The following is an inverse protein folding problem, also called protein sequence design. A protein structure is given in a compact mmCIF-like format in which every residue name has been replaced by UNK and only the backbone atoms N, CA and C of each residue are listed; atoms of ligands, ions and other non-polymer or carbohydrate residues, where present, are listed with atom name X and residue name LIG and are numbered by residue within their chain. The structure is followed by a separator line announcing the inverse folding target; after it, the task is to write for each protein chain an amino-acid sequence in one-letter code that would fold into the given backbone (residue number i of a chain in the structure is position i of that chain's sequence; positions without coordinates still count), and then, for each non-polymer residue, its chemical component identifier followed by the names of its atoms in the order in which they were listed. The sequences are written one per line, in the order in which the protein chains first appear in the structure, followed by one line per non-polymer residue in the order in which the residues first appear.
data_IF_880424614683
#
_entry.id   IF_880424614683
#
_cell.length_a   1.000
_cell.length_b   1.000
_cell.length_c   1.000
_cell.angle_alpha   90.00
_cell.angle_beta   90.00
_cell.angle_gamma   90.00
#
_symmetry.space_group_name_H-M   'P 1'
#
loop_
_entity.id
_entity.type
_entity.pdbx_description
1 polymer ?
#
# COMPACT_ATOMS: atom_id res chain seq x y z
N UNK A 1 4.98 6.14 -19.39
CA UNK A 1 5.11 5.00 -19.91
C UNK A 1 5.30 3.61 -19.77
N UNK A 2 6.38 3.25 -18.80
CA UNK A 2 6.62 2.10 -18.92
C UNK A 2 6.12 1.36 -17.09
N UNK A 3 5.48 2.43 -16.43
CA UNK A 3 5.07 2.16 -15.23
C UNK A 3 3.69 1.27 -15.51
N UNK A 4 3.01 2.05 -16.20
CA UNK A 4 1.71 1.34 -16.61
C UNK A 4 2.06 0.15 -17.38
N UNK A 5 2.74 -0.21 -18.50
CA UNK A 5 3.09 -1.33 -18.48
C UNK A 5 3.59 -2.39 -17.74
N UNK A 6 4.50 -1.99 -16.91
CA UNK A 6 4.36 -2.94 -15.61
C UNK A 6 3.51 -3.05 -14.89
N UNK A 7 2.84 -2.34 -14.26
CA UNK A 7 1.64 -2.12 -13.79
C UNK A 7 0.50 -3.82 -14.21
N UNK A 8 0.10 -3.28 -15.25
CA UNK A 8 -0.59 -4.24 -16.01
C UNK A 8 -0.14 -5.82 -16.03
N UNK A 9 1.32 -5.90 -16.54
CA UNK A 9 1.51 -6.85 -16.16
C UNK A 9 1.41 -8.11 -15.42
N UNK A 10 2.04 -6.93 -14.34
CA UNK A 10 1.96 -7.83 -12.53
C UNK A 10 0.11 -8.16 -12.57
N UNK A 11 -0.82 -7.29 -12.69
CA UNK A 11 -2.09 -7.27 -12.41
C UNK A 11 -2.41 -8.46 -13.35
N UNK A 12 -2.54 -9.02 -14.27
CA UNK A 12 -2.21 -9.87 -15.07
C UNK A 12 -1.59 -10.88 -14.92
N UNK A 13 -0.44 -11.14 -14.23
CA UNK A 13 0.22 -12.11 -13.34
C UNK A 13 -0.93 -12.60 -12.30
N UNK A 14 -1.15 -12.21 -11.36
CA UNK A 14 -2.14 -12.19 -10.22
C UNK A 14 -3.38 -12.32 -10.76
N UNK A 15 -3.80 -12.31 -12.20
CA UNK A 15 -5.19 -12.54 -12.52
C UNK A 15 -6.32 -11.45 -11.64
N UNK A 16 -5.64 -10.14 -11.34
CA UNK A 16 -7.01 -8.93 -11.37
C UNK A 16 -6.91 -7.82 -12.57
N UNK A 17 -7.98 -6.85 -12.25
CA UNK A 17 -8.23 -5.80 -13.61
C UNK A 17 -6.80 -5.52 -13.97
N UNK A 18 -7.05 -5.62 -15.06
CA UNK A 18 -5.66 -4.86 -15.92
C UNK A 18 -5.56 -3.70 -15.31
N UNK A 19 -6.76 -2.49 -15.31
CA UNK A 19 -6.75 -1.13 -14.61
C UNK A 19 -7.66 -1.38 -13.65
N UNK A 20 -7.27 -0.98 -12.10
CA UNK A 20 -7.69 -0.89 -10.97
C UNK A 20 -9.47 0.21 -11.39
N UNK A 21 -10.32 0.23 -10.74
CA UNK A 21 -11.41 1.13 -10.72
C UNK A 21 -10.58 2.52 -10.50
N UNK A 22 -11.68 3.23 -10.91
CA UNK A 22 -11.15 5.01 -10.55
C UNK A 22 -11.27 5.65 -9.27
N UNK A 23 -12.45 4.84 -8.74
CA UNK A 23 -12.67 4.66 -6.50
C UNK A 23 -11.12 4.08 -6.29
N UNK A 24 -11.12 2.15 -6.53
CA UNK A 24 -10.03 1.62 -5.89
C UNK A 24 -8.52 2.64 -5.93
N UNK A 25 -8.47 3.12 -6.97
CA UNK A 25 -7.23 4.41 -7.31
C UNK A 25 -6.97 5.05 -6.20
N UNK A 26 -7.63 5.57 -6.49
CA UNK A 26 -8.28 7.01 -4.96
C UNK A 26 -7.86 6.77 -3.83
N UNK A 27 -8.51 5.29 -3.61
CA UNK A 27 -7.77 4.73 -2.13
C UNK A 27 -6.53 4.02 -2.10
N UNK A 28 -6.15 3.71 -2.94
CA UNK A 28 -4.55 3.24 -2.94
C UNK A 28 -3.70 4.77 -2.69
N UNK A 29 -3.99 5.93 -3.32
CA UNK A 29 -3.60 6.79 -3.50
C UNK A 29 -4.08 7.67 -2.23
N UNK A 30 -5.06 7.69 -1.48
CA UNK A 30 -5.26 8.16 0.06
C UNK A 30 -4.39 7.34 0.78
N UNK A 31 -4.45 5.91 0.82
CA UNK A 31 -3.27 5.14 1.33
C UNK A 31 -1.75 5.69 1.40
N UNK A 32 -1.33 5.55 0.35
CA UNK A 32 -0.20 5.63 -0.12
C UNK A 32 0.16 7.26 1.11
N UNK A 33 -0.30 8.23 0.28
CA UNK A 33 -0.45 10.01 1.02
C UNK A 33 -0.10 9.93 2.64
N UNK A 34 -1.40 9.32 3.21
CA UNK A 34 -1.03 8.93 4.67
C UNK A 34 0.19 8.14 5.27
N UNK A 35 0.97 6.86 4.18
CA UNK A 35 2.05 6.53 4.33
C UNK A 35 3.37 7.31 4.38
N UNK A 36 3.44 7.81 3.20
CA UNK A 36 4.58 9.12 3.30
C UNK A 36 4.33 10.36 4.17
N UNK A 37 3.13 10.71 4.59
CA UNK A 37 3.26 11.78 5.48
C UNK A 37 3.81 11.12 6.72
N UNK A 38 3.40 10.25 7.78
CA UNK A 38 4.26 9.85 8.47
C UNK A 38 5.23 9.13 8.06
N UNK A 39 6.24 8.57 7.12
CA UNK A 39 7.34 8.55 7.00
C UNK A 39 8.41 9.35 6.70
N UNK A 40 7.93 10.80 6.31
CA UNK A 40 8.22 12.21 6.10
C UNK A 40 8.57 12.64 7.59
N UNK A 41 7.62 12.60 8.69
CA UNK A 41 7.97 13.41 9.87
C UNK A 41 8.66 12.60 11.03
N UNK A 42 8.66 11.44 10.77
CA UNK A 42 9.30 10.34 11.36
C UNK A 42 10.53 9.55 11.24
N UNK A 43 10.63 9.33 9.94
CA UNK A 43 11.66 9.07 9.94
C UNK A 43 12.53 9.76 8.46
N UNK A 44 12.38 10.64 7.68
CA UNK A 44 12.90 11.43 6.77
C UNK A 44 13.43 12.89 7.54
N UNK A 45 12.72 13.43 8.75
CA UNK A 45 13.05 14.17 9.60
C UNK A 45 11.73 15.83 8.61
N UNK A 46 11.44 15.41 7.99
CA UNK A 46 10.47 16.76 7.64
C UNK A 46 9.57 17.12 9.12
N UNK A 47 9.21 18.25 8.93
CA UNK A 47 8.53 19.33 9.95
C UNK A 47 7.09 18.80 9.98
N UNK A 48 6.16 18.48 10.64
CA UNK A 48 4.77 18.47 10.22
C UNK A 48 3.87 19.54 9.79
N UNK A 49 4.28 20.90 9.64
CA UNK A 49 3.95 22.12 8.18
C UNK A 49 4.70 21.04 6.79
N UNK A 50 5.74 20.96 6.66
CA UNK A 50 6.14 20.30 5.47
C UNK A 50 5.35 19.28 4.65
N UNK A 51 5.70 18.16 5.60
CA UNK A 51 4.65 17.23 5.46
C UNK A 51 3.15 17.28 5.18
N UNK A 52 2.75 18.24 5.61
CA UNK A 52 0.97 18.78 5.23
C UNK A 52 1.17 19.72 4.32
N UNK A 53 1.64 20.08 4.15
CA UNK A 53 2.30 20.69 2.27
C UNK A 53 2.43 19.50 1.32
N UNK A 54 3.37 18.85 1.65
CA UNK A 54 2.99 18.08 0.55
C UNK A 54 2.39 16.71 0.11
N UNK A 55 1.85 16.04 1.55
CA UNK A 55 1.30 14.88 1.39
C UNK A 55 -0.25 15.38 2.02
N UNK A 56 -0.67 16.70 2.54
CA UNK A 56 -1.89 16.26 3.23
C UNK A 56 -2.15 16.12 4.70
N UNK A 57 -2.85 16.57 5.45
CA UNK A 57 -3.08 16.27 6.85
C UNK A 57 -3.70 14.41 6.72
N UNK A 58 -3.14 13.50 7.43
CA UNK A 58 -4.22 12.27 7.52
C UNK A 58 -5.25 12.76 7.93
N UNK A 59 -6.46 11.73 7.61
CA UNK A 59 -8.11 11.98 8.31
C UNK A 59 -7.95 10.54 8.34
N UNK A 60 -8.42 10.37 10.24
CA UNK A 60 -9.08 8.98 10.70
C UNK A 60 -7.77 8.25 10.90
N UNK A 61 -6.94 8.40 10.55
CA UNK A 61 -5.35 7.76 10.76
C UNK A 61 -4.49 8.08 11.85
N UNK A 62 -4.41 7.09 12.67
CA UNK A 62 -3.25 7.51 13.79
C UNK A 62 -1.93 6.70 13.74
N UNK A 63 -0.25 7.23 13.52
CA UNK A 63 0.81 6.87 13.38
C UNK A 63 1.05 5.50 14.56
N UNK A 64 0.32 5.40 15.50
CA UNK A 64 0.00 4.37 16.68
C UNK A 64 -0.11 3.09 16.02
N UNK A 65 -0.87 2.84 15.29
CA UNK A 65 -1.58 1.60 14.71
C UNK A 65 -0.57 1.34 13.70
N UNK A 66 0.81 1.74 13.09
CA UNK A 66 1.71 1.20 12.21
C UNK A 66 2.88 0.98 12.68
N UNK A 67 4.04 0.30 12.22
CA UNK A 67 5.35 -0.04 12.97
C UNK A 67 6.03 0.95 11.58
N UNK A 68 6.48 1.65 11.98
CA UNK A 68 7.70 2.77 10.89
C UNK A 68 9.26 2.24 11.43
N UNK A 69 9.08 1.27 12.50
CA UNK A 69 11.08 0.85 12.39
C UNK A 69 11.27 0.55 11.45
N UNK A 70 12.79 1.44 10.86
CA UNK A 70 13.46 0.40 9.86
C UNK A 70 14.33 -0.42 9.82
N UNK A 71 13.04 -1.92 8.94
CA UNK A 71 13.79 -2.74 9.37
C UNK A 71 14.56 -3.38 7.99
N UNK A 72 15.02 -4.48 8.53
CA UNK A 72 16.42 -5.02 7.27
C UNK A 72 15.56 -5.50 6.39
N UNK A 73 16.39 -5.60 5.14
CA UNK A 73 16.15 -6.10 3.73
C UNK A 73 15.18 -7.45 3.87
N UNK A 74 15.86 -8.43 4.55
CA UNK A 74 15.42 -9.82 4.65
C UNK A 74 14.02 -9.80 5.31
N UNK A 75 13.59 -9.12 6.46
CA UNK A 75 12.68 -9.10 7.50
C UNK A 75 11.80 -8.19 6.55
N UNK A 76 12.08 -7.23 5.86
CA UNK A 76 11.08 -6.42 5.17
C UNK A 76 10.42 -7.55 3.87
N UNK A 77 11.17 -8.40 2.94
CA UNK A 77 10.96 -9.11 2.18
C UNK A 77 9.93 -10.01 2.74
N UNK A 78 10.10 -11.02 3.72
CA UNK A 78 9.60 -11.87 4.39
C UNK A 78 8.30 -11.57 5.12
N UNK A 79 7.91 -10.01 5.74
CA UNK A 79 6.89 -9.51 6.02
C UNK A 79 6.02 -9.34 4.48
N UNK A 80 6.76 -8.76 3.45
CA UNK A 80 5.80 -8.69 2.13
C UNK A 80 5.27 -9.99 1.41
N UNK A 81 6.09 -10.99 1.62
CA UNK A 81 5.54 -12.57 1.26
C UNK A 81 4.40 -12.87 1.89
N UNK A 82 4.58 -12.64 3.12
CA UNK A 82 3.59 -13.16 4.02
C UNK A 82 1.98 -12.72 3.76
N UNK A 83 2.04 -11.71 3.83
CA UNK A 83 1.05 -10.50 3.66
C UNK A 83 0.46 -10.68 2.46
N UNK A 84 1.28 -10.86 0.98
CA UNK A 84 0.86 -11.59 0.03
C UNK A 84 0.07 -12.56 -0.10
N UNK A 85 0.38 -14.25 1.04
CA UNK A 85 0.10 -14.95 0.83
C UNK A 85 -1.15 -15.33 1.40
N UNK A 86 -1.18 -14.59 2.33
CA UNK A 86 -2.53 -14.43 3.33
C UNK A 86 -3.90 -13.64 2.44
N UNK A 87 -3.64 -12.86 1.76
CA UNK A 87 -4.37 -12.03 0.77
C UNK A 87 -4.98 -12.72 -0.09
N UNK A 88 -4.02 -13.77 -0.78
CA UNK A 88 -4.32 -14.71 -1.80
C UNK A 88 -5.25 -16.01 -0.89
N UNK A 89 -5.08 -16.19 -0.12
CA UNK A 89 -5.48 -17.40 0.41
C UNK A 89 -6.97 -16.93 0.51
N UNK A 90 -7.37 -15.61 1.21
CA UNK A 90 -8.89 -14.95 1.59
C UNK A 90 -9.49 -14.81 -0.10
N UNK A 91 -8.63 -14.20 -1.22
CA UNK A 91 -8.90 -14.11 -2.40
C UNK A 91 -9.27 -15.94 -3.09
N UNK A 92 -8.56 -17.12 -2.30
CA UNK A 92 -9.27 -18.07 -2.94
C UNK A 92 -10.63 -18.21 -2.47
N UNK A 93 -11.11 -17.81 -1.34
CA UNK A 93 -11.75 -18.78 -0.37
C UNK A 93 -12.97 -17.72 -0.91
N UNK A 94 -12.75 -16.40 -1.33
CA UNK A 94 -13.94 -15.88 -1.55
C UNK A 94 -14.49 -16.06 -3.29
N UNK A 95 -13.75 -16.76 -3.97
CA UNK A 95 -14.28 -16.86 -5.17
C UNK A 95 -14.58 -18.88 -5.50
N UNK A 96 -14.30 -19.65 -4.59
CA UNK A 96 -14.79 -20.82 -4.41
C UNK A 96 -16.91 -20.75 -4.05
N UNK A 97 -17.26 -21.14 -4.85
CA UNK A 97 -18.85 -20.51 -4.78
C UNK A 97 -19.19 -21.60 -3.57
N UNK A 98 -20.03 -21.15 -2.42
CA UNK A 98 -20.72 -21.84 -1.38
C UNK A 98 -21.39 -22.81 -1.91
N UNK A 99 -20.84 -24.18 -1.85
CA UNK A 99 -22.07 -25.29 -2.13
C UNK A 99 -23.80 -25.10 -2.27
#
# INVERSE_FOLDING_TARGET
ECELRLQRAIHLRFSLPVEPSAGLRKEIKRADQVAAYFEATLLAGFSTAEATEFFGRPRGFNADRFDFTPHSVTWAQNAFLERYAAIEKLRRQTVQPAD
#
